data_IF_883135437136
#
_entry.id   IF_883135437136
#
_cell.length_a   1.000
_cell.length_b   1.000
_cell.length_c   1.000
_cell.angle_alpha   90.00
_cell.angle_beta   90.00
_cell.angle_gamma   90.00
#
_symmetry.space_group_name_H-M   'P 1'
#
loop_
_entity.id
_entity.type
_entity.pdbx_description
1 polymer ?
#
# COMPACT_ATOMS: atom_id res chain seq x y z
N UNK A 1 -21.93 36.19 -21.50
CA UNK A 1 -22.34 34.97 -21.38
C UNK A 1 -21.35 34.01 -21.32
N UNK A 2 -20.88 33.77 -22.22
CA UNK A 2 -20.23 32.86 -23.14
C UNK A 2 -18.97 32.35 -21.90
N UNK A 3 -18.23 33.72 -20.94
CA UNK A 3 -17.37 33.65 -20.16
C UNK A 3 -17.59 33.24 -18.67
N UNK A 4 -18.91 33.62 -18.04
CA UNK A 4 -19.64 32.80 -17.21
C UNK A 4 -19.76 31.15 -17.53
N UNK A 5 -20.21 30.81 -18.45
CA UNK A 5 -20.79 29.28 -18.49
C UNK A 5 -18.84 28.56 -18.16
N UNK A 6 -18.03 29.20 -18.83
CA UNK A 6 -16.53 28.80 -18.92
C UNK A 6 -15.93 28.36 -17.03
N UNK A 7 -15.97 29.27 -16.54
CA UNK A 7 -16.07 29.48 -15.35
C UNK A 7 -16.68 28.79 -14.31
N UNK A 8 -17.79 28.11 -14.71
CA UNK A 8 -18.68 27.18 -13.77
C UNK A 8 -18.73 26.12 -14.36
N UNK A 9 -18.15 25.82 -15.54
CA UNK A 9 -17.83 24.54 -15.93
C UNK A 9 -16.12 23.85 -15.22
N UNK A 10 -15.35 24.84 -14.56
CA UNK A 10 -14.01 25.09 -14.10
C UNK A 10 -14.09 24.18 -12.60
N UNK A 11 -15.29 24.63 -11.78
CA UNK A 11 -15.56 24.15 -10.51
C UNK A 11 -16.18 22.82 -9.81
N UNK A 12 -16.58 22.23 -10.79
CA UNK A 12 -17.23 20.95 -10.88
C UNK A 12 -16.45 20.00 -11.28
N UNK A 13 -15.12 19.14 -11.18
CA UNK A 13 -14.86 17.93 -11.01
C UNK A 13 -16.12 16.88 -10.97
N UNK A 14 -16.65 16.57 -11.93
CA UNK A 14 -17.69 15.35 -11.83
C UNK A 14 -17.46 14.36 -10.92
N UNK A 15 -17.97 13.57 -10.28
CA UNK A 15 -17.27 12.39 -9.30
C UNK A 15 -16.73 11.68 -10.24
N UNK A 16 -17.04 11.22 -11.65
CA UNK A 16 -16.58 10.41 -12.16
C UNK A 16 -14.99 10.78 -12.93
N UNK A 17 -14.49 12.18 -13.08
CA UNK A 17 -13.45 12.54 -12.85
C UNK A 17 -12.24 12.54 -11.46
N UNK A 18 -13.17 12.14 -10.83
CA UNK A 18 -12.18 11.98 -9.73
C UNK A 18 -11.58 10.67 -8.99
N UNK A 19 -12.71 9.57 -9.72
CA UNK A 19 -12.45 8.76 -9.65
C UNK A 19 -11.49 8.03 -10.69
N UNK A 20 -11.95 8.36 -11.98
CA UNK A 20 -10.94 8.60 -13.08
C UNK A 20 -9.51 8.31 -12.95
N UNK A 21 -9.19 9.82 -12.62
CA UNK A 21 -7.81 10.37 -11.74
C UNK A 21 -6.96 9.34 -10.69
N UNK A 22 -8.41 8.96 -9.66
CA UNK A 22 -7.49 8.13 -8.65
C UNK A 22 -6.98 6.75 -9.41
N UNK A 23 -7.77 6.17 -10.41
CA UNK A 23 -7.77 4.86 -10.82
C UNK A 23 -6.04 5.30 -11.77
N UNK A 24 -6.30 6.46 -12.38
CA UNK A 24 -4.75 6.91 -13.18
C UNK A 24 -3.49 7.05 -11.99
N UNK A 25 -3.97 7.56 -11.06
CA UNK A 25 -2.75 7.25 -9.75
C UNK A 25 -2.12 5.61 -9.40
N UNK A 26 -3.37 5.19 -9.42
CA UNK A 26 -3.12 3.37 -9.47
C UNK A 26 -2.43 3.07 -10.16
N UNK A 27 -2.26 3.46 -11.86
CA UNK A 27 -1.81 2.98 -12.85
C UNK A 27 -0.24 2.87 -13.11
N UNK A 28 0.03 3.65 -12.14
CA UNK A 28 1.90 3.92 -12.06
C UNK A 28 2.41 2.86 -11.00
N UNK A 29 2.57 2.77 -9.57
CA UNK A 29 2.21 1.50 -8.83
C UNK A 29 2.28 0.41 -9.81
N UNK A 30 1.16 -0.06 -10.35
CA UNK A 30 0.50 -1.47 -11.50
C UNK A 30 1.55 -1.62 -12.43
N UNK A 31 2.01 -0.90 -13.10
CA UNK A 31 3.55 -0.77 -14.08
C UNK A 31 4.65 -1.47 -13.36
N UNK A 32 4.75 -1.26 -12.07
CA UNK A 32 6.15 -1.68 -11.21
C UNK A 32 6.23 -3.12 -11.10
N UNK A 33 5.29 -3.48 -10.75
CA UNK A 33 4.40 -4.70 -10.79
C UNK A 33 4.68 -5.82 -11.65
N UNK A 34 4.29 -5.49 -12.70
CA UNK A 34 4.26 -5.93 -13.77
C UNK A 34 5.73 -6.28 -14.35
N UNK A 35 6.63 -5.42 -14.24
CA UNK A 35 8.44 -5.74 -14.41
C UNK A 35 8.84 -6.68 -13.52
N UNK A 36 8.17 -6.13 -11.77
CA UNK A 36 9.21 -6.94 -11.13
C UNK A 36 8.69 -8.19 -10.75
N UNK A 37 7.23 -8.32 -11.06
CA UNK A 37 7.14 -9.77 -10.85
C UNK A 37 7.30 -11.01 -12.26
N UNK A 38 7.63 -10.09 -12.94
CA UNK A 38 8.24 -11.17 -14.18
C UNK A 38 9.94 -10.87 -13.86
N UNK A 39 10.25 -10.47 -13.61
CA UNK A 39 11.78 -10.95 -12.67
C UNK A 39 12.10 -11.66 -11.81
N UNK A 40 11.15 -11.37 -10.79
CA UNK A 40 10.58 -12.47 -10.00
C UNK A 40 10.51 -13.73 -10.52
N UNK A 41 9.50 -14.45 -11.56
CA UNK A 41 9.38 -15.59 -12.13
C UNK A 41 10.63 -15.43 -12.77
N UNK A 42 11.37 -15.14 -13.81
CA UNK A 42 12.39 -16.16 -14.17
C UNK A 42 13.71 -15.61 -13.30
N UNK A 43 14.07 -15.30 -12.56
CA UNK A 43 14.67 -15.25 -11.23
C UNK A 43 14.24 -16.69 -10.76
N UNK A 44 13.30 -16.87 -10.43
CA UNK A 44 12.85 -18.47 -9.57
C UNK A 44 12.79 -19.66 -10.13
N UNK A 45 12.69 -19.27 -11.74
CA UNK A 45 12.99 -20.64 -12.76
C UNK A 45 14.34 -20.57 -12.85
N UNK A 46 15.02 -19.68 -12.89
CA UNK A 46 16.40 -19.60 -13.28
C UNK A 46 17.52 -20.62 -11.92
N UNK A 47 16.54 -20.78 -10.87
CA UNK A 47 17.23 -20.60 -9.29
C UNK A 47 16.73 -22.48 -8.83
N UNK A 48 15.86 -22.70 -10.19
CA UNK A 48 15.26 -24.14 -9.73
C UNK A 48 16.22 -24.95 -10.54
N UNK A 49 16.86 -26.11 -9.67
CA UNK A 49 17.29 -27.29 -10.48
C UNK A 49 16.72 -27.93 -11.59
N UNK A 50 15.64 -28.22 -11.41
CA UNK A 50 14.69 -28.93 -12.21
C UNK A 50 15.02 -28.82 -13.93
N UNK A 51 14.58 -27.18 -14.17
CA UNK A 51 14.97 -26.16 -15.11
C UNK A 51 16.37 -26.10 -15.83
N UNK A 52 17.31 -26.08 -14.56
CA UNK A 52 18.78 -25.26 -15.47
C UNK A 52 19.76 -26.72 -14.89
N UNK A 53 19.54 -27.49 -14.28
CA UNK A 53 20.21 -28.46 -13.76
C UNK A 53 21.63 -27.84 -12.31
N UNK A 54 22.73 -28.74 -12.71
CA UNK A 54 23.34 -28.24 -12.06
C UNK A 54 23.47 -26.81 -11.92
N UNK A 55 23.90 -25.82 -12.65
CA UNK A 55 24.41 -24.83 -12.79
C UNK A 55 23.42 -23.66 -11.61
N UNK A 56 22.19 -24.19 -10.88
CA UNK A 56 21.34 -24.06 -9.81
C UNK A 56 21.69 -24.21 -8.91
N UNK A 57 22.69 -25.12 -8.55
CA UNK A 57 23.27 -25.34 -7.61
C UNK A 57 23.85 -24.37 -6.46
N UNK A 58 23.08 -24.28 -5.34
CA UNK A 58 23.71 -23.67 -4.13
C UNK A 58 25.19 -22.89 -4.21
N UNK A 59 25.79 -21.67 -4.49
CA UNK A 59 27.16 -21.36 -4.73
C UNK A 59 27.64 -21.37 -5.85
N UNK A 60 26.99 -21.76 -7.04
CA UNK A 60 27.66 -21.17 -8.09
C UNK A 60 27.41 -19.88 -8.80
N UNK A 61 28.19 -19.29 -9.60
CA UNK A 61 28.03 -17.95 -9.77
C UNK A 61 26.63 -17.55 -10.61
N UNK A 62 25.73 -18.84 -11.10
CA UNK A 62 24.51 -18.50 -11.52
C UNK A 62 23.75 -18.19 -10.61
N UNK A 63 23.83 -19.47 -9.31
CA UNK A 63 22.51 -18.87 -8.97
C UNK A 63 22.73 -17.90 -7.27
N UNK A 64 23.90 -17.59 -7.21
CA UNK A 64 24.48 -16.25 -6.76
C UNK A 64 23.82 -14.89 -7.69
N UNK A 65 24.07 -14.50 -9.08
CA UNK A 65 23.68 -14.31 -10.12
C UNK A 65 22.29 -13.96 -9.65
N UNK A 66 21.39 -15.12 -9.76
CA UNK A 66 20.12 -15.02 -10.16
C UNK A 66 19.19 -14.48 -9.01
N UNK A 67 19.86 -15.33 -7.38
CA UNK A 67 19.14 -14.89 -6.11
C UNK A 67 19.60 -13.50 -5.95
N UNK A 68 20.47 -12.81 -6.22
CA UNK A 68 20.75 -10.82 -5.68
C UNK A 68 19.67 -10.34 -6.67
N UNK A 69 19.43 -10.86 -7.86
CA UNK A 69 17.79 -10.60 -9.35
C UNK A 69 16.78 -10.47 -7.97
N UNK A 70 16.52 -11.42 -8.06
CA UNK A 70 15.22 -11.96 -7.30
C UNK A 70 14.96 -11.23 -5.89
N UNK A 71 16.30 -11.10 -5.64
CA UNK A 71 16.06 -10.18 -3.94
C UNK A 71 15.64 -8.88 -4.35
N UNK A 72 16.56 -8.17 -5.47
CA UNK A 72 16.00 -6.85 -5.63
C UNK A 72 14.73 -6.71 -6.39
N UNK A 73 14.55 -7.76 -7.12
CA UNK A 73 13.25 -7.77 -7.40
C UNK A 73 11.52 -7.71 -6.88
N UNK A 74 12.12 -8.17 -5.46
CA UNK A 74 10.71 -8.20 -4.43
C UNK A 74 11.27 -6.47 -3.62
N UNK A 75 11.72 -6.27 -4.27
CA UNK A 75 11.86 -4.61 -3.28
C UNK A 75 9.81 -3.88 -3.39
N UNK A 76 9.85 -3.78 -4.96
CA UNK A 76 8.29 -3.36 -5.71
C UNK A 76 7.07 -4.24 -4.67
N UNK A 77 7.26 -5.19 -4.21
CA UNK A 77 6.06 -6.26 -3.76
C UNK A 77 6.12 -6.12 -1.90
N UNK A 78 7.65 -5.73 -0.88
CA UNK A 78 7.96 -5.44 0.02
C UNK A 78 7.39 -4.04 0.69
N UNK A 79 7.40 -2.85 -0.67
CA UNK A 79 7.51 -1.84 -0.36
C UNK A 79 6.10 -0.98 -0.71
N UNK A 80 5.42 -1.96 -1.25
CA UNK A 80 3.64 -1.64 -2.22
C UNK A 80 3.10 -0.55 -1.37
N UNK A 81 2.52 -0.59 -0.10
CA UNK A 81 2.66 0.61 0.56
C UNK A 81 2.84 1.91 0.51
N UNK A 82 4.63 2.18 0.55
CA UNK A 82 5.04 3.34 0.11
C UNK A 82 4.83 3.58 -0.89
N UNK A 83 4.63 2.78 -2.09
CA UNK A 83 4.47 3.10 -3.36
C UNK A 83 3.04 4.08 -3.87
N UNK A 84 1.85 3.16 -3.02
CA UNK A 84 0.51 3.56 -3.25
C UNK A 84 0.73 5.23 -2.11
N UNK A 85 1.31 4.95 -1.31
CA UNK A 85 1.53 6.58 -0.46
C UNK A 85 1.99 7.47 -1.56
N UNK A 86 3.00 7.19 -2.31
CA UNK A 86 3.78 8.20 -3.25
C UNK A 86 3.08 8.76 -4.50
N UNK A 87 2.28 7.40 -5.17
CA UNK A 87 1.18 7.72 -6.26
C UNK A 87 0.41 8.12 -6.25
N UNK A 88 -0.34 8.31 -5.20
CA UNK A 88 -1.87 9.23 -4.90
C UNK A 88 -1.36 10.76 -5.01
N UNK A 89 -0.16 11.00 -4.31
CA UNK A 89 -0.15 12.73 -5.02
C UNK A 89 0.08 12.92 -6.47
N UNK A 90 0.27 12.02 -6.93
CA UNK A 90 0.94 12.47 -8.53
C UNK A 90 0.35 12.80 -9.22
N UNK A 91 -1.04 11.52 -9.16
CA UNK A 91 -2.45 11.72 -9.72
C UNK A 91 -3.91 12.97 -9.31
N UNK A 92 -3.26 13.09 -8.42
CA UNK A 92 -4.66 13.66 -7.51
C UNK A 92 -3.97 14.98 -7.14
N UNK A 93 -2.71 15.61 -6.57
CA UNK A 93 -2.76 16.47 -6.19
C UNK A 93 -2.73 17.62 -7.57
N UNK A 94 -3.38 19.07 -7.28
CA UNK A 94 -3.21 19.73 -8.44
C UNK A 94 -2.22 20.76 -8.17
N UNK A 95 -1.67 20.75 -7.02
CA UNK A 95 -0.54 21.65 -7.06
C UNK A 95 0.70 21.26 -6.85
N UNK A 96 2.17 21.50 -6.73
CA UNK A 96 3.00 21.02 -6.93
C UNK A 96 3.60 19.56 -6.40
N UNK A 97 3.03 18.46 -7.49
CA UNK A 97 2.88 16.97 -7.26
C UNK A 97 4.14 16.42 -6.56
N UNK A 98 5.16 16.90 -6.79
CA UNK A 98 6.25 16.24 -6.84
C UNK A 98 6.35 16.97 -4.67
N UNK A 99 6.37 17.88 -4.40
CA UNK A 99 6.71 18.76 -3.57
C UNK A 99 5.13 17.67 -2.69
N UNK A 100 4.32 17.42 -3.01
CA UNK A 100 3.01 16.50 -2.51
C UNK A 100 3.74 15.27 -1.97
N UNK A 101 4.61 14.48 -2.85
CA UNK A 101 5.10 13.31 -2.86
C UNK A 101 5.84 13.29 -1.62
N UNK A 102 6.63 14.43 -1.52
CA UNK A 102 7.95 14.43 -0.48
C UNK A 102 6.76 14.24 1.05
N UNK A 103 5.83 14.80 0.68
CA UNK A 103 5.15 15.43 2.21
C UNK A 103 4.25 14.18 2.42
N UNK A 104 3.75 13.61 1.90
CA UNK A 104 2.76 12.15 1.62
C UNK A 104 3.71 10.85 2.12
N UNK A 105 5.28 10.90 1.94
CA UNK A 105 6.31 10.08 2.25
C UNK A 105 6.40 10.42 3.46
N UNK A 106 6.73 10.90 4.02
CA UNK A 106 7.16 11.53 5.68
C UNK A 106 6.09 11.29 6.48
N UNK A 107 4.71 11.99 5.77
CA UNK A 107 3.33 11.42 6.66
C UNK A 107 2.73 10.20 6.56
N UNK A 108 3.55 9.46 5.95
CA UNK A 108 3.23 8.00 5.91
C UNK A 108 4.13 7.17 6.83
N UNK A 109 5.61 7.62 6.80
CA UNK A 109 5.91 6.96 8.01
C UNK A 109 6.49 7.64 9.51
N UNK A 110 5.81 8.81 9.43
CA UNK A 110 5.25 9.15 11.13
C UNK A 110 3.76 8.48 11.49
N UNK A 111 2.94 8.36 10.51
CA UNK A 111 1.90 7.62 10.51
C UNK A 111 2.40 5.84 11.18
N UNK A 112 3.20 5.42 10.39
CA UNK A 112 3.53 4.25 11.08
C UNK A 112 4.46 4.33 12.38
N UNK A 113 5.15 5.08 12.44
CA UNK A 113 6.03 5.34 13.88
C UNK A 113 4.81 5.79 15.04
N UNK A 114 3.63 7.04 14.70
CA UNK A 114 2.40 6.70 15.37
C UNK A 114 1.48 5.57 15.82
N UNK A 115 1.60 4.54 15.01
CA UNK A 115 0.86 3.29 15.18
C UNK A 115 2.07 2.35 16.02
N UNK A 116 3.40 2.42 15.56
CA UNK A 116 4.38 1.61 16.80
C UNK A 116 4.08 2.34 18.07
N UNK A 117 4.07 3.27 18.08
CA UNK A 117 3.90 4.18 19.68
C UNK A 117 2.81 3.43 20.29
N UNK A 118 1.82 4.14 19.92
CA UNK A 118 0.34 3.21 20.23
C UNK A 118 0.19 2.11 20.66
N UNK A 119 1.07 0.89 20.01
CA UNK A 119 0.74 -0.17 20.61
C UNK A 119 1.69 -0.62 21.42
N UNK A 120 3.22 0.68 21.64
CA UNK A 120 3.32 0.09 22.61
C UNK A 120 3.07 0.62 23.82
N UNK A 121 2.60 1.77 23.98
CA UNK A 121 1.89 2.07 25.09
C UNK A 121 0.76 1.42 25.74
N UNK A 122 -0.07 1.15 24.89
CA UNK A 122 -1.27 -0.06 24.74
C UNK A 122 -1.29 -1.48 25.27
N UNK A 123 -0.16 -1.51 25.22
CA UNK A 123 0.84 -2.96 25.47
C UNK A 123 1.11 -2.45 27.26
N UNK A 124 0.96 -1.82 27.64
CA UNK A 124 2.42 -1.28 28.77
C UNK A 124 1.46 -0.83 30.18
N UNK A 125 0.56 0.17 29.86
CA UNK A 125 -0.61 0.89 30.13
C UNK A 125 -1.67 0.60 30.64
N UNK A 126 -2.21 0.32 29.58
CA UNK A 126 -3.85 -0.01 29.18
C UNK A 126 -4.66 -1.05 29.53
N UNK A 127 -3.95 -2.06 29.63
CA UNK A 127 -5.07 -3.63 30.10
C UNK A 127 -6.57 -3.81 28.99
N UNK A 128 -6.24 -2.40 28.87
CA UNK A 128 -7.96 -2.40 28.21
C UNK A 128 -8.60 -2.94 26.29
N UNK A 129 -7.59 -2.68 25.60
CA UNK A 129 -8.05 -2.89 24.31
C UNK A 129 -6.92 -3.39 23.37
N UNK A 130 -5.90 -4.32 23.82
CA UNK A 130 -5.23 -5.31 23.20
C UNK A 130 -4.52 -6.48 23.73
N UNK A 131 -5.11 -6.95 24.84
CA UNK A 131 -4.48 -8.27 25.09
C UNK A 131 -3.95 -9.60 23.98
N UNK A 132 -4.90 -9.47 23.18
CA UNK A 132 -4.78 -10.45 21.96
C UNK A 132 -3.33 -9.86 20.77
N UNK A 133 -3.14 -8.14 20.63
CA UNK A 133 -2.52 -7.47 20.03
C UNK A 133 -0.89 -7.84 19.69
N UNK A 134 -0.24 -8.90 20.74
CA UNK A 134 0.58 -9.19 21.08
C UNK A 134 0.80 -10.38 20.77
N UNK A 135 0.22 -11.23 19.84
CA UNK A 135 -0.08 -12.63 19.13
C UNK A 135 0.84 -12.32 17.74
N UNK A 136 1.45 -12.90 17.37
CA UNK A 136 1.61 -13.09 16.34
C UNK A 136 1.05 -12.41 15.40
N UNK A 137 -0.09 -13.87 15.13
CA UNK A 137 -1.07 -13.82 14.38
C UNK A 137 -1.80 -12.20 13.95
N UNK A 138 -1.59 -11.29 14.69
CA UNK A 138 -2.82 -10.43 14.83
C UNK A 138 -2.76 -8.98 14.43
N UNK A 139 -2.12 -8.62 13.20
CA UNK A 139 -1.48 -7.57 12.39
C UNK A 139 -0.06 -6.93 12.17
N UNK A 140 0.21 -7.48 13.00
CA UNK A 140 1.80 -6.78 13.52
C UNK A 140 2.55 -7.03 12.20
N UNK A 141 3.23 -5.30 11.42
CA UNK A 141 4.25 -5.94 10.25
C UNK A 141 5.42 -5.17 11.06
N UNK A 142 6.29 -5.58 9.57
CA UNK A 142 7.42 -4.69 9.65
C UNK A 142 8.29 -3.87 8.25
N UNK A 143 7.46 -2.70 8.26
CA UNK A 143 7.56 -1.69 7.67
C UNK A 143 9.21 -0.80 8.01
N UNK A 144 10.07 -0.88 6.87
CA UNK A 144 11.29 -0.06 6.96
C UNK A 144 12.42 -0.02 8.45
N UNK A 145 11.58 -1.82 9.04
CA UNK A 145 12.21 -1.55 10.23
C UNK A 145 11.52 -1.07 11.72
N UNK A 146 10.18 -0.61 11.29
CA UNK A 146 9.38 -0.09 12.28
C UNK A 146 8.32 -1.09 12.74
N UNK A 147 8.17 -1.61 13.97
CA UNK A 147 6.99 -2.79 14.42
C UNK A 147 5.84 -1.91 14.15
N UNK A 148 4.85 -1.96 13.20
CA UNK A 148 3.64 -1.18 13.36
C UNK A 148 2.53 -2.00 13.22
N UNK A 149 1.20 -1.71 13.25
CA UNK A 149 0.12 -2.27 12.35
C UNK A 149 0.03 -2.55 10.94
N UNK A 150 0.09 -3.96 10.25
CA UNK A 150 -0.60 -3.62 8.94
C UNK A 150 -2.05 -3.17 9.21
N UNK A 151 -1.69 -1.97 7.94
CA UNK A 151 -3.01 -1.46 7.53
C UNK A 151 -3.22 -2.02 6.04
N UNK A 152 -2.52 -2.62 5.66
CA UNK A 152 -2.57 -2.77 4.01
C UNK A 152 -2.02 -1.68 3.86
N UNK A 153 -2.93 -1.80 2.16
CA UNK A 153 -3.22 -0.35 0.95
C UNK A 153 -3.88 0.52 1.27
N UNK A 154 -4.76 0.14 2.65
CA UNK A 154 -6.05 1.05 3.03
C UNK A 154 -5.15 2.32 3.47
N UNK A 155 -4.14 2.02 4.76
CA UNK A 155 -3.29 3.11 5.24
C UNK A 155 -2.84 3.99 4.50
N UNK A 156 -1.76 3.66 3.75
CA UNK A 156 -1.12 4.70 2.92
C UNK A 156 -2.07 5.41 2.47
N UNK A 157 -3.23 4.59 1.46
CA UNK A 157 -4.27 5.55 0.66
C UNK A 157 -4.96 6.27 1.79
N UNK A 158 -5.02 6.70 2.86
CA UNK A 158 -5.94 7.37 3.55
C UNK A 158 -5.16 8.52 3.79
N UNK A 159 -3.87 8.44 4.42
CA UNK A 159 -2.79 8.92 4.82
C UNK A 159 -2.50 10.09 3.41
N UNK A 160 -2.38 9.70 2.31
CA UNK A 160 -2.25 10.09 0.63
C UNK A 160 -3.51 11.33 0.25
N UNK A 161 -4.28 10.72 0.84
CA UNK A 161 -5.65 11.43 0.66
C UNK A 161 -5.74 12.92 1.65
N UNK A 162 -5.64 12.25 2.92
CA UNK A 162 -5.36 13.51 3.47
C UNK A 162 -4.33 14.46 2.56
N UNK A 163 -2.85 14.16 3.20
CA UNK A 163 -1.81 14.90 2.79
C UNK A 163 -2.14 16.04 1.55
N UNK A 164 -2.72 15.22 0.37
CA UNK A 164 -3.20 15.63 -0.95
C UNK A 164 -4.29 16.64 -0.71
N UNK A 165 -5.23 16.55 0.22
CA UNK A 165 -6.44 17.71 0.72
C UNK A 165 -6.06 18.59 1.27
N UNK A 166 -4.93 18.65 2.39
CA UNK A 166 -4.54 19.52 3.18
C UNK A 166 -3.57 20.67 2.00
N UNK A 167 -2.90 20.15 1.53
CA UNK A 167 -1.46 20.22 0.45
C UNK A 167 -2.53 21.14 -0.79
N UNK A 168 -3.52 20.37 -1.28
CA UNK A 168 -4.32 22.03 -2.49
C UNK A 168 -4.92 23.36 -1.50
N UNK A 169 -5.23 22.87 -0.04
CA UNK A 169 -6.10 23.57 0.26
C UNK A 169 -5.05 24.96 1.02
N UNK A 170 -3.94 24.48 1.75
CA UNK A 170 -2.94 25.00 2.36
C UNK A 170 -1.31 25.40 2.15
N UNK A 171 -1.05 25.07 0.98
CA UNK A 171 0.23 25.21 0.23
C UNK A 171 0.28 26.77 -0.37
N UNK A 172 -0.73 27.22 -0.74
CA UNK A 172 -0.26 28.97 -0.83
C UNK A 172 -1.05 29.62 0.40
N UNK A 173 -1.11 29.26 1.16
CA UNK A 173 -1.86 29.87 2.58
C UNK A 173 -0.39 30.81 2.95
N UNK A 174 -0.74 32.28 3.52
CA UNK A 174 -0.23 33.50 3.61
C UNK A 174 -0.26 32.50 5.13
N UNK A 175 0.93 32.94 5.77
CA UNK A 175 1.56 32.86 6.90
C UNK A 175 1.85 34.26 6.92
N UNK A 176 2.04 35.02 8.46
CA UNK A 176 2.89 36.13 9.48
C UNK A 176 4.07 36.19 9.23
N UNK A 177 4.40 37.40 8.54
CA UNK A 177 5.88 37.00 8.31
C UNK A 177 6.73 37.06 8.96
N UNK A 178 6.68 36.83 10.35
CA UNK A 178 7.77 36.03 11.42
C UNK A 178 7.49 34.79 11.34
N UNK A 179 6.57 34.03 10.60
CA UNK A 179 6.65 32.35 10.35
C UNK A 179 6.42 31.70 8.66
N UNK A 180 7.05 33.25 8.16
CA UNK A 180 7.44 32.80 6.62
C UNK A 180 8.25 31.84 6.29
N UNK A 181 9.01 31.47 7.45
CA UNK A 181 10.06 30.08 6.93
C UNK A 181 9.20 28.78 6.59
N UNK A 182 8.12 29.07 8.05
CA UNK A 182 7.20 27.74 7.92
C UNK A 182 6.42 27.66 6.66
N UNK A 183 6.41 28.59 5.34
CA UNK A 183 5.17 28.81 4.50
C UNK A 183 5.18 27.41 3.26
N UNK A 184 4.38 27.35 2.74
CA UNK A 184 4.19 26.09 1.73
C UNK A 184 4.25 24.30 2.29
N UNK A 185 5.57 23.78 1.75
CA UNK A 185 5.51 22.19 2.66
C UNK A 185 5.70 22.35 4.01
N UNK A 186 6.36 23.17 4.39
CA UNK A 186 6.49 23.06 6.05
C UNK A 186 5.08 23.07 6.86
N UNK A 187 4.41 24.05 6.52
CA UNK A 187 2.73 24.16 6.54
C UNK A 187 2.25 23.23 6.56
N UNK A 188 2.22 22.83 5.10
CA UNK A 188 1.53 21.16 4.92
C UNK A 188 2.00 20.62 5.54
N UNK A 189 3.39 19.91 6.38
CA UNK A 189 3.49 19.29 6.61
C UNK A 189 2.88 18.62 8.22
N UNK A 190 3.23 20.08 8.41
CA UNK A 190 2.63 20.33 9.90
C UNK A 190 1.13 20.12 10.12
N UNK A 191 0.47 20.66 9.60
CA UNK A 191 -1.12 20.15 9.78
C UNK A 191 -1.39 18.62 9.38
N UNK A 192 -0.65 18.17 8.36
CA UNK A 192 -0.61 17.07 7.94
C UNK A 192 -0.06 15.82 9.13
N UNK A 193 0.39 16.21 9.88
CA UNK A 193 1.23 15.42 10.99
C UNK A 193 0.50 14.71 12.20
N UNK A 194 -0.49 16.52 12.37
CA UNK A 194 -1.88 15.80 13.23
C UNK A 194 -2.49 15.75 12.65
N UNK A 195 -3.10 15.39 11.22
CA UNK A 195 -4.34 15.02 11.03
C UNK A 195 -3.91 13.28 10.91
N UNK A 196 -2.61 12.78 10.64
CA UNK A 196 -1.96 12.02 10.79
C UNK A 196 -2.10 10.77 11.79
N UNK A 197 -1.60 12.10 12.97
CA UNK A 197 -1.88 11.11 14.14
C UNK A 197 -3.25 10.78 14.77
N UNK A 198 -3.95 11.94 14.30
CA UNK A 198 -5.52 11.49 14.46
C UNK A 198 -6.25 10.82 13.45
N UNK A 199 -5.71 10.03 12.73
CA UNK A 199 -5.80 9.01 11.39
C UNK A 199 -4.90 7.43 12.26
N UNK A 200 -3.98 7.79 12.95
CA UNK A 200 -3.13 6.78 13.51
C UNK A 200 -3.83 6.06 14.69
N UNK A 201 -5.16 7.07 15.48
CA UNK A 201 -5.44 6.80 16.93
C UNK A 201 -7.08 6.28 16.31
N UNK A 202 -7.28 6.59 15.50
CA UNK A 202 -8.42 5.57 14.49
C UNK A 202 -8.07 4.55 13.82
N UNK A 203 -7.09 4.56 13.23
CA UNK A 203 -6.96 3.18 12.53
C UNK A 203 -6.24 2.45 13.82
N UNK A 204 -5.88 2.65 14.77
CA UNK A 204 -5.60 1.20 16.18
C UNK A 204 -6.83 1.04 16.22
N UNK A 205 -7.90 1.59 16.59
CA UNK A 205 -9.11 1.41 16.98
C UNK A 205 -9.73 0.19 16.18
N UNK A 206 -9.50 0.64 14.74
CA UNK A 206 -10.61 -0.23 13.54
C UNK A 206 -9.62 -1.27 13.15
N UNK A 207 -8.64 -1.04 13.06
CA UNK A 207 -7.86 -2.39 11.90
C UNK A 207 -7.99 -3.62 12.83
N UNK A 208 -7.96 -3.90 14.24
CA UNK A 208 -8.18 -4.96 14.88
C UNK A 208 -9.75 -5.64 14.60
N UNK A 209 -10.56 -4.79 14.61
CA UNK A 209 -12.06 -5.22 13.78
C UNK A 209 -12.29 -5.50 12.61
N UNK A 210 -11.39 -5.11 11.54
CA UNK A 210 -11.15 -5.37 10.46
C UNK A 210 -10.79 -6.83 9.85
N UNK A 211 -9.51 -7.02 10.96
CA UNK A 211 -9.14 -7.84 10.90
C UNK A 211 -9.83 -9.45 10.96
N UNK A 212 -10.86 -9.18 11.90
CA UNK A 212 -11.75 -10.25 12.13
C UNK A 212 -12.59 -10.45 10.96
N UNK A 213 -13.00 -9.32 10.69
CA UNK A 213 -14.07 -9.56 9.25
C UNK A 213 -13.12 -10.03 8.21
N UNK A 214 -11.81 -10.00 8.29
CA UNK A 214 -11.14 -10.53 6.77
C UNK A 214 -10.96 -12.02 7.29
N UNK A 215 -10.61 -12.46 8.25
CA UNK A 215 -10.77 -14.13 8.70
C UNK A 215 -12.04 -14.56 8.52
N UNK A 216 -13.16 -13.82 8.70
CA UNK A 216 -14.05 -14.17 8.36
C UNK A 216 -14.87 -14.49 6.83
N UNK A 217 -14.54 -13.38 6.18
CA UNK A 217 -14.20 -13.49 4.46
C UNK A 217 -13.23 -14.01 3.91
N UNK A 218 -12.52 -14.65 4.30
CA UNK A 218 -11.36 -15.54 3.82
C UNK A 218 -12.23 -16.98 4.07
N UNK A 219 -12.74 -17.28 5.49
CA UNK A 219 -13.52 -18.64 5.62
C UNK A 219 -14.74 -18.47 4.54
N UNK A 220 -15.17 -17.66 4.70
CA UNK A 220 -16.24 -17.29 3.57
C UNK A 220 -16.74 -18.00 2.21
N UNK A 221 -15.13 -16.99 1.68
CA UNK A 221 -14.31 -17.51 0.62
C UNK A 221 -13.78 -19.06 0.02
N UNK A 222 -13.40 -19.37 1.30
CA UNK A 222 -12.61 -20.95 1.26
C UNK A 222 -13.70 -22.07 1.04
N UNK A 223 -14.93 -21.16 2.16
CA UNK A 223 -16.33 -22.10 2.06
C UNK A 223 -16.92 -22.81 0.86
N UNK A 224 -17.24 -21.11 0.42
CA UNK A 224 -18.01 -21.12 -1.29
C UNK A 224 -17.22 -22.07 -2.47
N UNK A 225 -16.15 -22.24 -2.40
CA UNK A 225 -15.21 -22.84 -3.31
C UNK A 225 -15.10 -22.13 -4.71
N UNK A 226 -15.35 -23.06 -5.82
CA UNK A 226 -15.68 -22.04 -7.51
C UNK A 226 -16.82 -21.18 -7.28
N UNK A 227 -17.56 -21.29 -6.73
CA UNK A 227 -17.96 -19.85 -6.82
C UNK A 227 -17.62 -18.54 -6.05
N UNK A 228 -16.96 -18.48 -4.95
CA UNK A 228 -16.53 -17.41 -4.56
C UNK A 228 -15.26 -16.75 -5.59
N UNK A 229 -14.66 -17.66 -6.16
CA UNK A 229 -14.00 -17.74 -7.05
C UNK A 229 -14.22 -16.99 -8.62
N UNK A 230 -15.10 -17.45 -9.01
CA UNK A 230 -16.41 -16.60 -9.88
C UNK A 230 -16.81 -14.99 -10.13
N UNK A 231 -17.52 -14.80 -8.44
CA UNK A 231 -17.72 -13.91 -7.86
C UNK A 231 -16.63 -12.67 -7.94
N UNK A 232 -15.63 -13.37 -7.17
CA UNK A 232 -13.73 -12.57 -7.04
C UNK A 232 -13.12 -11.66 -8.30
N UNK A 233 -13.13 -12.81 -9.24
CA UNK A 233 -13.04 -12.89 -11.06
C UNK A 233 -14.10 -11.81 -11.66
N UNK A 234 -15.33 -11.76 -11.58
CA UNK A 234 -16.23 -11.03 -11.87
C UNK A 234 -15.86 -9.58 -11.62
N UNK A 235 -15.88 -9.25 -9.97
CA UNK A 235 -16.19 -7.96 -9.43
C UNK A 235 -14.64 -7.33 -10.12
N UNK A 236 -13.51 -8.34 -10.27
CA UNK A 236 -12.51 -7.68 -10.60
C UNK A 236 -12.26 -6.95 -12.29
N UNK A 237 -12.73 -7.72 -12.83
CA UNK A 237 -13.57 -7.43 -14.26
C UNK A 237 -13.93 -6.48 -14.38
N UNK A 238 -14.98 -5.83 -13.68
CA UNK A 238 -15.77 -4.95 -13.64
C UNK A 238 -15.39 -4.24 -13.04
N UNK A 239 -14.27 -3.67 -12.11
CA UNK A 239 -13.86 -2.74 -11.76
C UNK A 239 -12.10 -2.53 -12.89
N UNK A 240 -12.27 -3.17 -13.49
CA UNK A 240 -11.12 -2.60 -14.53
C UNK A 240 -11.17 -1.81 -15.69
N UNK A 241 -12.56 -1.39 -15.76
CA UNK A 241 -12.68 0.65 -16.59
C UNK A 241 -12.14 1.12 -16.03
N UNK A 242 -12.48 1.05 -14.41
CA UNK A 242 -12.53 2.38 -13.31
C UNK A 242 -10.98 2.61 -13.46
N UNK A 243 -10.37 1.62 -13.27
CA UNK A 243 -8.62 1.12 -12.67
C UNK A 243 -8.35 0.64 -11.18
N UNK A 244 -9.72 0.66 -10.22
CA UNK A 244 -9.88 -0.11 -9.32
C UNK A 244 -9.89 -1.40 -8.78
N UNK A 245 -9.72 -2.10 -10.04
CA UNK A 245 -9.34 -3.92 -10.14
C UNK A 245 -8.01 -4.03 -8.88
N UNK A 246 -7.28 -3.18 -8.94
CA UNK A 246 -6.07 -3.15 -8.01
C UNK A 246 -6.61 -3.02 -6.72
N UNK A 247 -7.48 -2.49 -6.23
CA UNK A 247 -7.77 -2.25 -4.77
C UNK A 247 -8.06 -3.45 -4.30
N UNK A 248 -8.87 -3.86 -5.81
CA UNK A 248 -9.27 -5.55 -5.18
C UNK A 248 -8.64 -6.68 -4.98
N UNK A 249 -7.97 -6.80 -6.17
CA UNK A 249 -6.52 -8.16 -5.95
C UNK A 249 -5.12 -8.31 -5.72
N UNK A 250 -4.90 -6.29 -5.27
CA UNK A 250 -3.58 -6.55 -4.27
C UNK A 250 -3.59 -6.96 -3.20
N UNK A 251 -4.51 -6.94 -2.01
CA UNK A 251 -4.54 -7.69 -1.24
C UNK A 251 -4.66 -8.89 -1.01
N UNK A 252 -5.10 -9.53 -1.98
CA UNK A 252 -5.01 -11.58 -2.35
C UNK A 252 -4.20 -11.20 -2.70
N UNK A 253 -3.25 -11.14 -4.10
CA UNK A 253 -2.10 -11.42 -4.49
C UNK A 253 -1.01 -11.35 -4.10
N UNK A 254 -0.59 -9.95 -2.99
CA UNK A 254 0.42 -9.68 -2.19
C UNK A 254 0.78 -8.71 -0.97
N UNK A 255 -0.39 -9.40 -0.10
CA UNK A 255 -0.60 -9.06 1.35
C UNK A 255 -0.91 -10.56 2.02
N UNK A 256 -1.50 -10.46 2.72
CA UNK A 256 -1.79 -11.28 3.96
C UNK A 256 -3.02 -11.95 3.89
N UNK A 257 -4.14 -12.01 2.85
CA UNK A 257 -5.32 -11.55 3.12
C UNK A 257 -5.73 -13.32 2.79
N UNK A 258 -5.10 -13.65 1.91
CA UNK A 258 -5.74 -15.39 1.84
C UNK A 258 -4.54 -16.35 2.50
N UNK A 259 -3.19 -15.80 1.80
CA UNK A 259 -2.47 -16.44 2.25
C UNK A 259 -1.08 -15.85 3.56
N UNK A 260 -0.27 -16.12 4.39
CA UNK A 260 0.53 -15.27 4.42
C UNK A 260 1.91 -15.09 3.31
N UNK A 261 2.04 -13.42 3.44
CA UNK A 261 3.04 -13.11 2.21
C UNK A 261 2.53 -12.86 1.41
N UNK A 262 0.62 -13.45 0.88
CA UNK A 262 0.17 -13.44 -1.20
C UNK A 262 0.84 -14.39 -1.29
N UNK A 263 -0.17 -14.54 -2.58
CA UNK A 263 -0.50 -16.04 -3.34
C UNK A 263 1.32 -16.03 -3.87
N UNK A 264 1.34 -14.74 -4.30
CA UNK A 264 3.16 -15.04 -5.16
C UNK A 264 4.29 -15.28 -4.61
N UNK A 265 4.00 -14.98 -3.59
CA UNK A 265 5.34 -15.05 -2.26
C UNK A 265 5.08 -17.01 -1.98
N UNK A 266 4.34 -17.05 -1.80
CA UNK A 266 3.85 -18.74 -1.36
C UNK A 266 4.15 -19.47 -2.38
N UNK A 267 4.00 -19.18 -3.93
CA UNK A 267 3.89 -19.69 -5.15
C UNK A 267 5.58 -19.93 -4.92
N UNK A 268 6.16 -18.78 -4.95
CA UNK A 268 7.71 -18.52 -5.63
C UNK A 268 8.86 -19.00 -4.07
N UNK A 269 8.52 -19.21 -3.17
CA UNK A 269 9.12 -19.99 -2.05
C UNK A 269 8.57 -21.56 -1.70
N UNK A 270 7.20 -21.90 -2.59
CA UNK A 270 7.66 -23.52 -2.55
C UNK A 270 7.95 -24.45 -3.94
N UNK A 271 8.17 -23.54 -5.02
CA UNK A 271 8.93 -24.05 -5.81
C UNK A 271 9.68 -24.58 -6.29
N UNK A 272 10.91 -24.27 -5.57
CA UNK A 272 11.99 -24.93 -5.26
C UNK A 272 11.94 -26.01 -4.01
N UNK A 273 10.92 -26.74 -3.15
CA UNK A 273 10.52 -27.46 -2.08
C UNK A 273 9.67 -28.28 -3.14
N UNK A 274 8.95 -28.10 -4.37
CA UNK A 274 8.11 -29.22 -5.22
C UNK A 274 9.28 -29.98 -6.53
N UNK A 275 9.87 -28.92 -6.77
CA UNK A 275 11.45 -29.57 -7.51
C UNK A 275 12.08 -31.22 -7.05
N UNK A 276 12.20 -30.58 -5.35
CA UNK A 276 12.43 -32.00 -4.66
C UNK A 276 11.82 -33.18 -4.35
N UNK A 277 10.58 -33.39 -4.85
CA UNK A 277 9.41 -34.14 -4.54
C UNK A 277 9.27 -34.95 -5.19
#
# INVERSE_FOLDING_TARGET
TFLLAQHVASGRQTMLQKIQRFGGAMFAPAMLFSISGLMVGISALATTADIVGDMATYGTPWYIFWSIVQRGSWTVFKRLPLLFAIALPIGLAQKQPARCCLEAMVAYFAYCFFLSEIIKLSSNNLGLMYPSFLAPATGITVIDGIKTLDTGIIGPLAVSTIVVAIHDRFYDAKVPDWLGTFSGSSLVYLISFFAVLGLAIVSAAVVPLAYDVTETLRNALAGVGTLGVGVFVFLERALEPIGLHHLLYMPIYYDNLVVNEGIYATWTNLLPILSHS
#
